data_IF_726602812505
#
_entry.id   IF_726602812505
#
_cell.length_a   1.000
_cell.length_b   1.000
_cell.length_c   1.000
_cell.angle_alpha   90.00
_cell.angle_beta   90.00
_cell.angle_gamma   90.00
#
_symmetry.space_group_name_H-M   'P 1'
#
loop_
_entity.id
_entity.type
_entity.pdbx_description
1 polymer ?
#
# COMPACT_ATOMS: atom_id res chain seq x y z
N UNK A 1 11.68 5.94 -5.38
CA UNK A 1 11.64 7.38 -5.20
C UNK A 1 11.30 8.11 -3.97
N UNK A 2 11.59 9.18 -3.54
CA UNK A 2 11.84 9.40 -1.77
C UNK A 2 11.21 10.93 -1.73
N UNK A 3 10.32 10.81 -0.97
CA UNK A 3 8.69 11.40 -0.90
C UNK A 3 9.46 12.40 0.83
N UNK A 4 10.47 12.37 1.03
CA UNK A 4 10.63 13.10 2.63
C UNK A 4 10.16 14.61 2.69
N UNK A 5 10.64 15.37 1.69
CA UNK A 5 10.36 16.62 0.83
C UNK A 5 8.98 17.14 1.50
N UNK A 6 7.98 16.27 1.21
CA UNK A 6 6.22 16.87 1.24
C UNK A 6 5.49 15.88 2.61
N UNK A 7 6.42 15.78 3.32
CA UNK A 7 6.10 14.82 4.68
C UNK A 7 5.33 15.89 5.71
N UNK A 8 6.42 17.10 5.57
CA UNK A 8 5.47 17.51 7.05
C UNK A 8 4.18 18.15 7.02
N UNK A 9 3.55 18.07 5.72
CA UNK A 9 2.09 18.77 5.57
C UNK A 9 1.18 17.22 5.81
N UNK A 10 1.50 16.47 5.20
CA UNK A 10 0.76 14.91 5.29
C UNK A 10 0.52 14.17 6.56
N UNK A 11 -0.57 14.03 6.63
CA UNK A 11 -1.23 13.49 7.85
C UNK A 11 -1.39 11.70 7.15
N UNK A 12 -2.02 11.27 6.24
CA UNK A 12 -2.72 9.84 5.98
C UNK A 12 -1.88 9.65 4.32
N UNK A 13 -1.47 8.32 3.82
CA UNK A 13 -1.13 8.12 2.63
C UNK A 13 -2.14 6.35 2.44
N UNK A 14 -3.03 6.46 1.41
CA UNK A 14 -3.39 5.72 0.84
C UNK A 14 -2.87 5.36 -0.38
N UNK A 15 -2.59 4.03 -0.40
CA UNK A 15 -1.82 3.51 -1.36
C UNK A 15 -3.09 1.98 -2.22
N UNK A 16 -3.12 1.93 -3.10
CA UNK A 16 -4.05 1.25 -3.79
C UNK A 16 -4.04 1.25 -5.58
N UNK A 17 -3.52 0.28 -6.31
CA UNK A 17 -2.86 -0.26 -7.48
C UNK A 17 -4.02 -0.37 -8.59
N UNK A 18 -3.92 -0.63 -10.20
CA UNK A 18 -4.59 -0.11 -11.13
C UNK A 18 -5.64 -1.36 -11.37
N UNK A 19 -7.27 -1.52 -11.61
CA UNK A 19 -7.96 -2.86 -11.70
C UNK A 19 -8.04 -3.03 -12.68
N UNK A 20 -7.30 -2.37 -13.89
CA UNK A 20 -7.70 -2.26 -15.29
C UNK A 20 -7.14 -3.80 -16.12
N UNK A 21 -7.55 -4.05 -17.18
CA UNK A 21 -7.20 -4.93 -17.68
C UNK A 21 -5.97 -5.21 -17.86
N UNK A 22 -5.35 -4.09 -18.30
CA UNK A 22 -3.80 -3.33 -18.72
C UNK A 22 -3.33 -3.17 -17.63
N UNK A 23 -3.65 -3.57 -16.44
CA UNK A 23 -3.10 -2.74 -14.75
C UNK A 23 -1.31 -3.12 -15.07
N UNK A 24 -0.87 -2.54 -14.45
CA UNK A 24 0.62 -2.59 -14.09
C UNK A 24 1.25 -3.54 -13.18
N UNK A 25 1.97 -4.03 -13.37
CA UNK A 25 2.56 -5.09 -11.93
C UNK A 25 2.57 -4.24 -10.83
N UNK A 26 1.46 -4.57 -9.53
CA UNK A 26 1.60 -3.93 -8.47
C UNK A 26 2.91 -4.63 -7.91
N UNK A 27 4.21 -4.43 -7.55
CA UNK A 27 4.98 -4.62 -6.93
C UNK A 27 5.16 -4.52 -5.28
N UNK A 28 4.89 -5.45 -4.45
CA UNK A 28 4.37 -5.44 -3.01
C UNK A 28 5.56 -4.66 -2.24
N UNK A 29 7.40 -5.39 -3.07
CA UNK A 29 8.34 -4.69 -2.54
C UNK A 29 8.63 -3.25 -2.13
N UNK A 30 8.27 -2.76 -3.22
CA UNK A 30 7.78 -1.52 -3.35
C UNK A 30 6.82 -0.87 -2.55
N UNK A 31 5.31 -1.42 -2.20
CA UNK A 31 4.66 -0.94 -1.40
C UNK A 31 5.32 -0.97 0.04
N UNK A 32 6.05 -1.66 0.40
CA UNK A 32 6.63 -1.73 1.42
C UNK A 32 7.62 -1.08 1.47
N UNK A 33 8.52 -0.48 0.83
CA UNK A 33 9.40 0.79 0.93
C UNK A 33 8.77 1.84 0.94
N UNK A 34 7.32 2.29 0.18
CA UNK A 34 6.83 3.08 0.71
C UNK A 34 6.12 3.45 2.02
N UNK A 35 6.18 2.31 2.35
CA UNK A 35 5.39 2.16 3.94
C UNK A 35 6.24 2.51 4.64
N UNK A 36 7.67 2.09 4.49
CA UNK A 36 8.88 2.62 6.09
C UNK A 36 9.22 3.61 5.62
N UNK A 37 9.24 4.40 4.60
CA UNK A 37 9.57 5.89 4.56
C UNK A 37 8.19 6.52 5.39
N UNK A 38 6.97 5.93 5.14
CA UNK A 38 6.26 6.86 6.42
C UNK A 38 5.98 7.02 7.69
N UNK A 39 6.59 5.51 8.06
CA UNK A 39 6.47 4.95 9.50
C UNK A 39 7.48 5.69 10.44
N UNK A 40 8.46 6.37 10.20
CA UNK A 40 9.07 7.44 10.48
C UNK A 40 8.94 8.87 10.57
N UNK A 41 7.36 9.30 10.31
CA UNK A 41 7.21 10.40 10.38
C UNK A 41 5.84 10.55 11.14
N UNK A 42 5.06 9.26 11.86
CA UNK A 42 3.99 9.15 12.58
C UNK A 42 3.05 9.46 11.53
N UNK A 43 3.13 8.99 10.16
CA UNK A 43 1.88 9.33 9.01
C UNK A 43 1.31 7.86 9.14
N UNK A 44 -0.09 8.42 9.32
CA UNK A 44 -0.89 6.93 8.87
C UNK A 44 -0.73 6.08 7.75
N UNK A 45 -0.64 5.07 6.99
CA UNK A 45 -0.55 4.35 5.76
C UNK A 45 -1.57 3.29 5.53
N UNK A 46 -2.58 3.18 4.87
CA UNK A 46 -3.33 2.07 4.28
C UNK A 46 -2.54 1.43 2.86
N UNK A 47 -3.07 0.64 2.63
CA UNK A 47 -2.58 -0.73 1.46
C UNK A 47 -4.17 -0.87 1.39
N UNK A 48 -4.63 -0.62 0.38
CA UNK A 48 -6.48 -0.93 0.26
C UNK A 48 -6.53 -1.56 -1.19
N UNK A 49 -5.78 -1.67 -1.87
CA UNK A 49 -5.78 -2.60 -2.96
C UNK A 49 -4.51 -3.40 -3.59
N UNK A 50 -4.36 -4.40 -4.20
CA UNK A 50 -3.61 -5.33 -4.64
C UNK A 50 -3.31 -4.75 -6.06
N UNK A 51 -4.29 -4.11 -6.81
CA UNK A 51 -4.43 -3.97 -8.36
C UNK A 51 -4.53 -5.35 -9.17
N UNK A 52 -4.95 -5.55 -9.90
CA UNK A 52 -5.52 -7.03 -11.17
C UNK A 52 -4.28 -7.45 -11.45
N UNK A 53 -2.79 -7.32 -11.25
CA UNK A 53 -1.67 -7.69 -11.31
C UNK A 53 -0.47 -7.30 -10.38
N UNK A 54 -0.43 -8.26 -9.57
CA UNK A 54 -0.04 -8.37 -8.33
C UNK A 54 1.15 -9.36 -7.72
N UNK A 55 2.07 -8.93 -7.54
CA UNK A 55 3.78 -9.55 -7.34
C UNK A 55 4.06 -9.37 -5.82
N UNK A 56 3.70 -10.74 -5.19
CA UNK A 56 4.29 -10.71 -3.61
C UNK A 56 5.33 -12.26 -3.79
N UNK A 57 6.62 -12.34 -3.01
CA UNK A 57 6.94 -13.61 -2.57
C UNK A 57 7.41 -14.34 -4.26
N UNK A 58 8.15 -13.35 -4.66
CA UNK A 58 8.76 -13.48 -6.23
C UNK A 58 6.87 -14.64 -7.76
N UNK A 59 5.80 -13.82 -6.89
CA UNK A 59 5.09 -14.65 -7.70
C UNK A 59 4.32 -13.89 -7.89
N UNK A 60 3.93 -13.73 -9.58
CA UNK A 60 2.69 -13.03 -10.13
C UNK A 60 1.63 -13.34 -10.01
N UNK A 61 0.25 -12.75 -9.82
CA UNK A 61 -0.86 -13.51 -9.46
C UNK A 61 -1.74 -12.11 -10.18
N UNK A 62 -2.76 -12.93 -11.00
CA UNK A 62 -3.97 -12.02 -11.41
C UNK A 62 -4.95 -11.95 -10.11
N UNK A 63 -5.13 -10.57 -9.93
CA UNK A 63 -6.38 -10.85 -8.48
C UNK A 63 -7.78 -10.07 -9.49
N UNK A 64 -9.17 -10.78 -9.08
CA UNK A 64 -10.07 -10.45 -9.24
C UNK A 64 -10.22 -9.15 -8.81
N UNK A 65 -10.83 -7.93 -9.55
CA UNK A 65 -11.28 -6.34 -9.28
C UNK A 65 -11.92 -6.46 -7.73
N UNK A 66 -12.77 -7.60 -7.65
CA UNK A 66 -13.86 -7.40 -6.67
C UNK A 66 -13.08 -8.25 -4.90
N UNK A 67 -11.94 -8.81 -5.09
CA UNK A 67 -11.07 -9.36 -4.22
C UNK A 67 -9.96 -8.54 -3.84
N UNK A 68 -9.28 -7.32 -4.92
CA UNK A 68 -7.83 -6.73 -4.41
C UNK A 68 -8.07 -5.73 -3.14
N UNK A 69 -9.60 -5.13 -2.45
CA UNK A 69 -8.91 -4.52 -1.13
C UNK A 69 -8.93 -5.97 0.00
N UNK A 70 -9.71 -7.29 -0.15
CA UNK A 70 -9.91 -8.01 0.34
C UNK A 70 -8.49 -8.88 1.10
N UNK A 71 -7.63 -8.80 -0.32
CA UNK A 71 -6.20 -9.43 -0.49
C UNK A 71 -5.42 -8.05 -0.20
N UNK A 72 -5.50 -7.38 -0.17
CA UNK A 72 -4.43 -6.08 0.28
C UNK A 72 -4.80 -6.07 1.84
N UNK A 73 -5.63 -6.16 2.76
CA UNK A 73 -5.95 -6.31 3.79
C UNK A 73 -5.40 -7.59 4.91
N UNK A 74 -5.21 -8.91 4.08
CA UNK A 74 -4.45 -9.56 4.53
C UNK A 74 -3.39 -9.50 4.88
N UNK A 75 -2.51 -8.81 4.28
CA UNK A 75 -0.86 -8.01 4.27
C UNK A 75 -0.84 -7.22 5.82
N UNK A 76 -2.24 -7.22 5.85
CA UNK A 76 -2.33 -6.10 7.35
C UNK A 76 -0.64 -5.17 7.99
N UNK A 77 -0.43 -4.61 7.05
CA UNK A 77 0.70 -3.60 6.81
C UNK A 77 -0.19 -1.75 7.07
N UNK A 78 -1.35 -1.91 7.74
CA UNK A 78 -1.77 -0.37 7.80
C UNK A 78 -0.87 0.24 8.95
N UNK A 79 -0.77 1.34 8.86
CA UNK A 79 -0.22 2.01 9.86
C UNK A 79 -1.18 2.94 10.33
N UNK A 80 -1.53 2.65 12.02
CA UNK A 80 -2.69 3.64 12.60
C UNK A 80 -1.76 4.43 13.26
N UNK A 81 -2.11 6.14 13.61
CA UNK A 81 -1.44 6.50 14.16
C UNK A 81 -1.41 6.35 16.07
N UNK A 82 -0.67 6.97 16.70
CA UNK A 82 -0.64 6.62 18.37
C UNK A 82 -1.90 6.81 19.35
N UNK A 83 -2.65 8.00 18.16
CA UNK A 83 -3.65 8.34 18.71
C UNK A 83 -4.81 7.25 18.88
N UNK A 84 -4.96 6.72 17.94
CA UNK A 84 -5.97 5.59 17.96
C UNK A 84 -5.76 3.85 18.58
N UNK A 85 -4.61 4.29 19.70
CA UNK A 85 -4.38 2.98 20.43
C UNK A 85 -5.35 3.28 21.76
N UNK A 86 -6.10 3.57 21.58
CA UNK A 86 -7.13 3.90 22.78
C UNK A 86 -8.48 2.63 22.94
#
# INVERSE_FOLDING_TARGET
MNLSSYLNEIHHVTVNDESGREARLCDYDWVLDIREQYKKYDITFWFKGTGSLFKHDGTIKKINPFKQGSHAKKFDINIKNSGDRA
#
